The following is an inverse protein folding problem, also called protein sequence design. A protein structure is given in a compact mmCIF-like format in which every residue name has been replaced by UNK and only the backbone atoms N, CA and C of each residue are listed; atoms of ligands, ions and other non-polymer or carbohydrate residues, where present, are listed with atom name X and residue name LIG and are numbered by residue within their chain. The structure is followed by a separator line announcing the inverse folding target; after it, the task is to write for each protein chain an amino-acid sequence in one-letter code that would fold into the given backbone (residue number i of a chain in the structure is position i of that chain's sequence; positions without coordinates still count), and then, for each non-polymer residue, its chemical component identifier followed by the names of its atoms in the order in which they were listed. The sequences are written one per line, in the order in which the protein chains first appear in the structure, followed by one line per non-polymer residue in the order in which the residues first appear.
data_IF_698198373669
#
_entry.id   IF_698198373669
#
_cell.length_a   1.000
_cell.length_b   1.000
_cell.length_c   1.000
_cell.angle_alpha   90.00
_cell.angle_beta   90.00
_cell.angle_gamma   90.00
#
_symmetry.space_group_name_H-M   'P 1'
#
loop_
_entity.id
_entity.type
_entity.pdbx_description
1 polymer ?
#
# COMPACT_ATOMS: atom_id res chain seq x y z
N UNK A 1 -9.52 -52.93 44.19
CA UNK A 1 -9.14 -52.76 42.48
C UNK A 1 -9.20 -51.61 41.77
N UNK A 2 -9.20 -50.47 41.71
CA UNK A 2 -9.35 -49.50 40.97
C UNK A 2 -8.50 -48.47 40.91
N UNK A 3 -7.57 -48.77 39.63
CA UNK A 3 -6.73 -47.70 39.26
C UNK A 3 -7.10 -46.30 38.81
N UNK A 4 -7.18 -45.71 39.22
CA UNK A 4 -7.10 -43.87 38.94
C UNK A 4 -6.18 -43.86 37.26
N UNK A 5 -6.75 -43.67 36.43
CA UNK A 5 -5.92 -43.52 34.96
C UNK A 5 -5.31 -41.15 36.13
N UNK A 6 -4.51 -40.97 36.13
CA UNK A 6 -3.92 -39.52 36.11
C UNK A 6 -4.05 -39.18 34.66
N UNK A 7 -4.87 -38.30 33.62
CA UNK A 7 -5.03 -37.62 32.89
C UNK A 7 -4.00 -36.29 32.74
N UNK A 8 -2.44 -36.50 32.50
CA UNK A 8 -1.58 -35.45 32.69
C UNK A 8 -1.95 -34.27 31.52
N UNK A 9 -2.66 -33.11 31.34
CA UNK A 9 -2.63 -32.01 31.02
C UNK A 9 -1.15 -31.90 30.51
N UNK A 10 -0.49 -32.25 29.65
CA UNK A 10 0.53 -31.23 28.98
C UNK A 10 0.40 -30.01 28.44
N UNK A 11 0.80 -29.09 29.80
CA UNK A 11 1.02 -27.69 29.32
C UNK A 11 1.84 -27.64 28.02
N UNK A 12 1.49 -26.86 27.12
CA UNK A 12 1.87 -26.59 26.47
C UNK A 12 2.43 -25.46 26.35
N UNK A 13 3.63 -25.18 26.85
CA UNK A 13 5.09 -24.20 26.66
C UNK A 13 4.82 -24.57 25.77
N UNK A 14 4.94 -23.07 25.44
CA UNK A 14 5.52 -22.66 23.24
C UNK A 14 7.04 -22.14 23.71
N UNK A 15 7.38 -22.85 22.58
CA UNK A 15 9.38 -23.31 22.54
C UNK A 15 9.80 -21.93 22.36
N UNK A 16 10.60 -21.80 23.40
CA UNK A 16 11.49 -20.41 23.69
C UNK A 16 12.37 -20.28 22.34
N UNK A 17 12.11 -19.59 21.58
CA UNK A 17 13.39 -19.39 20.24
C UNK A 17 14.22 -18.22 20.44
N UNK A 18 14.81 -18.19 19.89
CA UNK A 18 16.12 -17.19 19.87
C UNK A 18 16.66 -16.85 18.40
N UNK A 19 16.17 -15.32 17.96
CA UNK A 19 16.94 -15.07 17.12
C UNK A 19 18.52 -15.13 16.84
N UNK A 20 19.26 -15.87 15.74
CA UNK A 20 20.81 -15.83 15.79
C UNK A 20 20.80 -14.85 14.95
N UNK A 21 20.29 -14.58 13.50
CA UNK A 21 21.15 -13.30 12.85
C UNK A 21 19.53 -13.20 11.84
N UNK A 22 19.64 -11.76 11.91
CA UNK A 22 18.98 -11.36 10.40
C UNK A 22 19.44 -11.60 9.39
N UNK A 23 18.75 -12.23 8.32
CA UNK A 23 19.07 -13.17 6.64
C UNK A 23 18.63 -11.43 6.07
N UNK A 24 17.68 -11.06 5.89
CA UNK A 24 17.25 -10.18 4.88
C UNK A 24 16.30 -9.00 5.75
N UNK A 25 16.11 -7.88 5.21
CA UNK A 25 14.88 -7.17 6.44
C UNK A 25 13.92 -6.82 5.24
N UNK A 26 12.59 -7.20 5.49
CA UNK A 26 11.68 -6.94 4.53
C UNK A 26 11.46 -5.46 4.05
N UNK A 27 11.68 -4.62 5.20
CA UNK A 27 11.16 -3.41 5.22
C UNK A 27 12.46 -2.39 5.78
N UNK A 28 12.73 -1.73 4.62
CA UNK A 28 14.17 -0.70 5.09
C UNK A 28 13.40 0.98 5.24
N UNK A 29 12.28 1.19 4.63
CA UNK A 29 11.39 2.18 5.10
C UNK A 29 10.13 2.38 5.42
N UNK A 30 9.73 3.34 6.50
CA UNK A 30 8.71 3.47 7.22
C UNK A 30 8.44 4.80 7.19
N UNK A 31 6.99 4.86 7.72
CA UNK A 31 6.13 6.32 7.67
C UNK A 31 6.18 6.59 9.18
N UNK A 32 6.32 7.99 9.28
CA UNK A 32 6.51 8.47 10.93
C UNK A 32 5.73 10.01 10.78
N UNK A 33 6.28 10.28 12.24
CA UNK A 33 5.71 12.10 12.30
C UNK A 33 7.42 12.41 12.83
N UNK A 34 7.69 13.51 11.54
CA UNK A 34 8.93 14.54 12.12
C UNK A 34 8.81 14.78 13.13
N UNK A 35 9.61 15.27 13.98
CA UNK A 35 10.13 16.52 14.93
C UNK A 35 11.06 16.86 14.68
N UNK A 36 11.22 18.33 15.33
CA UNK A 36 12.35 19.23 14.97
C UNK A 36 13.07 19.16 16.37
N UNK A 37 13.89 18.67 16.18
CA UNK A 37 15.09 18.78 17.34
C UNK A 37 16.98 18.88 17.18
N UNK A 38 17.21 20.09 16.88
CA UNK A 38 18.35 20.54 16.58
C UNK A 38 19.28 20.11 17.37
N UNK A 39 20.45 19.39 16.31
CA UNK A 39 20.94 19.76 14.74
C UNK A 39 20.25 18.17 14.04
N UNK A 40 19.53 17.46 14.54
CA UNK A 40 18.54 16.51 13.97
C UNK A 40 17.47 16.63 13.86
N UNK A 41 16.40 16.04 12.90
CA UNK A 41 15.19 15.62 12.29
C UNK A 41 14.77 14.25 13.19
N UNK A 42 13.95 14.60 14.32
CA UNK A 42 13.63 12.69 14.74
C UNK A 42 12.48 12.63 14.34
N UNK A 43 12.33 10.87 13.48
CA UNK A 43 11.44 10.47 13.22
C UNK A 43 10.59 9.53 14.14
N UNK A 44 9.09 9.66 14.53
CA UNK A 44 8.49 8.98 15.26
C UNK A 44 7.57 7.77 14.62
N UNK A 45 7.95 6.68 14.09
CA UNK A 45 6.88 5.73 13.74
C UNK A 45 5.72 5.68 13.70
N UNK A 46 5.06 5.14 12.90
CA UNK A 46 3.44 5.60 13.15
C UNK A 46 2.93 3.98 13.68
N UNK A 47 3.59 3.25 12.98
CA UNK A 47 3.90 1.67 13.42
C UNK A 47 4.60 1.58 14.70
N UNK A 48 2.87 1.15 15.94
CA UNK A 48 3.72 0.89 17.56
C UNK A 48 4.55 -0.36 17.61
N UNK A 49 4.74 -1.46 16.34
CA UNK A 49 5.82 -2.55 16.46
C UNK A 49 6.85 -1.94 16.42
N UNK A 50 7.32 -0.57 15.93
CA UNK A 50 8.92 -0.30 15.13
C UNK A 50 8.80 0.79 16.74
N UNK A 51 9.80 0.09 18.07
CA UNK A 51 9.88 0.89 19.42
C UNK A 51 11.22 1.75 19.05
N UNK A 52 11.31 2.37 17.91
CA UNK A 52 12.18 3.03 18.38
C UNK A 52 12.25 4.44 17.32
N UNK A 53 12.74 5.53 17.60
CA UNK A 53 12.98 6.26 16.85
C UNK A 53 14.34 6.65 15.84
N UNK A 54 14.31 7.17 14.45
CA UNK A 54 15.04 7.61 13.29
C UNK A 54 15.40 8.61 13.10
N UNK A 55 16.36 8.74 13.59
CA UNK A 55 17.29 10.12 13.67
C UNK A 55 17.36 10.83 12.41
N UNK A 56 17.61 11.71 11.52
CA UNK A 56 17.99 11.68 10.29
C UNK A 56 18.81 13.38 10.73
N UNK A 57 19.53 13.82 9.71
CA UNK A 57 20.29 15.21 9.76
C UNK A 57 19.28 16.22 9.63
N UNK A 58 19.06 17.21 10.59
CA UNK A 58 18.12 18.32 9.40
C UNK A 58 18.41 19.76 8.80
N UNK A 59 20.01 19.25 8.63
CA UNK A 59 20.45 20.01 7.33
C UNK A 59 20.16 19.58 6.23
N UNK A 60 20.28 18.19 5.91
CA UNK A 60 19.39 17.53 4.57
C UNK A 60 18.49 17.93 3.94
N UNK A 61 16.99 18.59 5.37
CA UNK A 61 15.58 18.75 4.82
C UNK A 61 15.38 19.90 5.90
N UNK A 62 16.12 21.38 5.48
CA UNK A 62 15.43 22.35 6.62
C UNK A 62 14.23 22.55 6.46
N UNK A 63 13.41 22.11 5.09
CA UNK A 63 12.14 22.19 4.41
C UNK A 63 10.73 22.09 5.64
N UNK A 64 11.69 20.83 5.83
CA UNK A 64 10.55 19.65 6.52
C UNK A 64 9.90 20.34 7.92
N UNK A 65 8.36 20.83 8.21
CA UNK A 65 8.10 21.43 9.47
C UNK A 65 7.92 20.32 10.31
N UNK A 66 8.11 20.73 11.52
CA UNK A 66 7.18 20.32 13.17
C UNK A 66 6.04 19.40 12.91
N UNK A 67 5.97 18.25 13.20
CA UNK A 67 4.63 17.46 12.89
C UNK A 67 4.21 16.84 11.87
N UNK A 68 4.94 17.14 10.21
CA UNK A 68 4.86 16.59 9.60
C UNK A 68 4.78 15.19 9.59
N UNK A 69 4.12 14.18 8.42
CA UNK A 69 4.36 12.82 8.05
C UNK A 69 4.73 12.81 7.15
N UNK A 70 6.08 11.60 7.24
CA UNK A 70 7.05 11.92 6.19
C UNK A 70 7.34 9.76 5.60
N UNK A 71 8.13 9.29 4.91
CA UNK A 71 8.41 8.20 4.56
C UNK A 71 9.75 8.96 4.81
N UNK A 72 10.72 7.61 5.45
CA UNK A 72 11.98 8.06 5.92
C UNK A 72 12.30 6.33 5.47
N UNK A 73 13.78 6.77 4.90
CA UNK A 73 14.69 5.33 4.52
C UNK A 73 15.19 5.04 5.58
N UNK A 74 15.77 3.68 6.41
CA UNK A 74 16.41 3.70 7.13
C UNK A 74 17.98 2.94 6.73
N UNK A 75 19.19 4.07 6.91
CA UNK A 75 20.40 3.70 6.58
C UNK A 75 21.15 2.68 7.61
N UNK A 76 21.13 3.19 9.14
CA UNK A 76 21.32 2.34 10.19
C UNK A 76 20.08 1.42 11.10
N UNK A 77 19.87 0.44 11.41
CA UNK A 77 19.67 -0.21 12.21
C UNK A 77 19.82 -0.12 13.79
N UNK A 78 19.11 0.03 14.45
CA UNK A 78 19.68 0.22 15.97
C UNK A 78 20.49 -1.14 16.62
N UNK A 79 21.12 -1.18 17.77
CA UNK A 79 21.90 -1.67 17.53
C UNK A 79 22.05 -1.54 19.02
N UNK A 80 22.52 -2.52 20.18
CA UNK A 80 23.20 -2.58 21.59
C UNK A 80 23.48 -0.71 21.51
N UNK A 81 24.65 0.15 20.91
CA UNK A 81 24.73 1.33 21.52
C UNK A 81 24.81 2.06 19.80
N UNK A 82 24.36 1.67 18.97
CA UNK A 82 23.73 2.71 17.87
C UNK A 82 22.43 2.57 17.84
N UNK A 83 22.28 4.30 17.45
CA UNK A 83 20.55 4.79 17.41
C UNK A 83 19.90 4.44 15.70
N UNK A 84 19.01 4.39 15.56
CA UNK A 84 18.30 3.73 13.88
C UNK A 84 19.00 5.22 13.49
N UNK A 85 19.34 5.40 12.20
CA UNK A 85 19.77 6.81 11.20
C UNK A 85 18.90 6.62 10.08
N UNK A 86 18.51 7.62 9.33
CA UNK A 86 17.99 7.45 7.82
C UNK A 86 17.72 8.73 7.35
N UNK A 87 17.11 8.71 5.68
CA UNK A 87 16.80 9.35 5.65
C UNK A 87 15.27 10.08 4.96
N UNK A 88 14.60 11.19 5.02
CA UNK A 88 13.59 11.77 4.61
C UNK A 88 13.68 11.33 3.43
N UNK A 89 12.94 10.43 2.32
CA UNK A 89 12.39 10.27 0.86
C UNK A 89 11.94 11.23 0.56
N UNK A 90 10.47 11.44 1.58
CA UNK A 90 9.18 12.08 0.92
C UNK A 90 8.17 12.62 2.58
N UNK A 91 7.84 13.68 2.30
CA UNK A 91 6.96 14.65 2.78
C UNK A 91 5.34 14.21 2.02
N UNK A 92 4.87 13.21 3.09
CA UNK A 92 3.70 13.15 2.82
C UNK A 92 2.49 13.81 3.10
N UNK A 93 2.36 15.12 4.36
CA UNK A 93 1.34 15.64 4.58
C UNK A 93 1.27 16.31 5.90
N UNK A 94 0.83 16.72 6.65
CA UNK A 94 0.48 16.87 7.72
C UNK A 94 -0.24 16.31 8.58
N UNK A 95 0.22 15.62 9.91
CA UNK A 95 -1.01 14.82 10.37
C UNK A 95 -2.23 15.01 11.06
N UNK A 96 -2.25 16.78 10.74
CA UNK A 96 -4.04 17.97 10.90
C UNK A 96 -5.14 18.17 9.41
N UNK A 97 -4.17 17.54 8.59
CA UNK A 97 -5.20 17.66 7.42
C UNK A 97 -6.21 16.18 6.94
N UNK A 98 -6.82 16.94 6.54
CA UNK A 98 -7.78 15.75 6.41
C UNK A 98 -8.27 14.72 5.74
N UNK A 99 -7.23 15.15 4.35
CA UNK A 99 -7.09 14.25 3.10
C UNK A 99 -5.50 13.46 3.51
N UNK A 100 -4.96 13.28 4.36
CA UNK A 100 -3.25 12.87 4.48
C UNK A 100 -3.83 11.46 4.93
N UNK A 101 -5.05 11.11 5.48
CA UNK A 101 -5.21 9.79 5.89
C UNK A 101 -5.16 8.88 4.43
N UNK A 102 -5.45 8.83 3.33
CA UNK A 102 -5.49 8.24 2.17
C UNK A 102 -4.00 8.20 1.33
N UNK A 103 -3.19 8.77 1.60
CA UNK A 103 -1.66 9.61 1.47
C UNK A 103 -1.24 8.62 2.28
N UNK A 104 -1.38 8.38 3.82
CA UNK A 104 -0.59 7.47 4.63
C UNK A 104 -0.93 6.40 4.44
N UNK A 105 -2.37 5.98 4.66
CA UNK A 105 -2.39 4.64 3.91
C UNK A 105 -1.43 3.85 2.26
N UNK A 106 -1.63 4.48 1.60
CA UNK A 106 -0.77 4.17 0.12
C UNK A 106 0.86 4.27 0.50
N UNK A 107 1.38 5.13 1.23
CA UNK A 107 2.65 5.14 1.30
C UNK A 107 3.01 4.30 2.56
N UNK A 108 2.11 3.56 3.63
CA UNK A 108 2.57 2.95 4.30
C UNK A 108 2.62 1.54 3.72
N UNK A 109 1.72 1.45 2.53
CA UNK A 109 1.47 0.10 2.30
C UNK A 109 2.36 0.13 0.84
N UNK A 110 2.87 1.23 0.48
CA UNK A 110 3.56 1.03 -0.48
C UNK A 110 3.10 1.04 -1.83
N UNK A 111 2.11 1.50 -1.77
CA UNK A 111 1.10 1.04 -2.86
C UNK A 111 1.72 2.05 -3.82
N UNK A 112 1.26 1.74 -5.63
CA UNK A 112 1.81 2.56 -6.47
C UNK A 112 0.45 3.27 -7.55
N UNK A 113 0.87 4.71 -7.09
CA UNK A 113 -0.45 5.50 -7.76
C UNK A 113 -0.60 6.02 -9.35
N UNK A 114 1.02 5.76 -9.42
CA UNK A 114 0.83 5.85 -10.83
C UNK A 114 0.91 4.77 -11.98
N UNK A 115 0.80 4.26 -13.21
CA UNK A 115 0.88 3.33 -14.08
C UNK A 115 2.40 3.29 -14.72
N UNK A 116 2.88 1.69 -14.78
CA UNK A 116 4.42 2.01 -15.03
C UNK A 116 4.32 2.69 -16.92
N UNK A 117 5.64 3.01 -17.00
CA UNK A 117 6.16 3.49 -18.46
C UNK A 117 5.50 1.94 -19.92
N UNK A 118 5.87 1.05 -19.21
CA UNK A 118 5.38 0.04 -20.17
C UNK A 118 3.69 -0.08 -20.03
N UNK A 119 3.13 -0.68 -19.05
CA UNK A 119 1.60 -0.18 -19.13
C UNK A 119 1.05 1.20 -20.17
N UNK A 120 1.81 1.91 -19.63
CA UNK A 120 1.22 3.24 -20.42
C UNK A 120 1.53 2.89 -21.85
N UNK A 121 2.67 2.51 -22.41
CA UNK A 121 3.19 2.15 -23.55
C UNK A 121 2.19 1.05 -24.77
N UNK A 122 2.16 0.40 -23.89
CA UNK A 122 0.94 -0.40 -24.24
C UNK A 122 -0.34 -0.56 -24.31
N UNK A 123 -1.47 0.54 -23.64
CA UNK A 123 -2.29 1.14 -23.43
C UNK A 123 -2.20 2.13 -24.65
N UNK A 124 -1.57 2.67 -25.18
CA UNK A 124 -1.54 3.64 -26.05
C UNK A 124 -0.96 2.85 -27.71
N UNK A 125 -0.58 1.80 -27.84
CA UNK A 125 -0.38 1.40 -28.87
C UNK A 125 -1.99 -0.02 -28.76
N UNK A 126 -2.33 0.17 -27.87
CA UNK A 126 -3.93 -0.67 -27.91
C UNK A 126 -4.64 -0.31 -28.93
N UNK A 127 -4.79 -1.13 -30.25
CA UNK A 127 -6.04 -0.98 -31.04
C UNK A 127 -6.88 -1.32 -31.14
N UNK A 128 -8.35 -1.23 -31.59
CA UNK A 128 -9.30 -2.05 -32.11
C UNK A 128 -9.52 -3.10 -32.73
N UNK A 129 -9.25 -4.09 -32.84
CA UNK A 129 -8.99 -4.95 -34.04
C UNK A 129 -10.42 -5.82 -34.58
N UNK A 130 -11.22 -4.82 -35.10
CA UNK A 130 -12.76 -5.00 -35.30
C UNK A 130 -13.09 -6.46 -36.23
N UNK A 131 -12.05 -6.59 -37.42
CA UNK A 131 -12.24 -7.83 -38.47
C UNK A 131 -11.37 -8.87 -37.72
N UNK A 132 -10.58 -8.78 -36.61
CA UNK A 132 -10.14 -9.88 -35.92
C UNK A 132 -11.09 -10.05 -34.80
N UNK A 133 -11.78 -9.35 -34.46
CA UNK A 133 -12.63 -9.92 -33.33
C UNK A 133 -14.06 -10.74 -33.62
N UNK A 134 -14.47 -9.89 -34.82
CA UNK A 134 -15.55 -10.57 -35.66
C UNK A 134 -15.35 -12.07 -36.70
N UNK A 135 -14.42 -12.15 -36.83
CA UNK A 135 -13.71 -13.64 -37.63
C UNK A 135 -13.29 -14.74 -35.75
N UNK A 136 -13.15 -14.02 -34.81
CA UNK A 136 -12.70 -15.24 -33.45
C UNK A 136 -14.11 -14.99 -32.59
N UNK A 137 -15.39 -14.61 -33.54
CA UNK A 137 -16.33 -15.46 -33.46
C UNK A 137 -17.54 -14.04 -32.27
N UNK A 138 -17.12 -12.49 -31.78
CA UNK A 138 -17.58 -11.44 -30.86
C UNK A 138 -18.68 -11.44 -32.13
N UNK A 139 -19.64 -10.98 -31.88
CA UNK A 139 -20.96 -10.08 -31.98
C UNK A 139 -20.84 -8.90 -32.39
N UNK A 140 -21.19 -7.85 -33.33
CA UNK A 140 -21.62 -6.59 -33.61
C UNK A 140 -22.92 -6.21 -33.42
N UNK A 141 -22.98 -5.61 -32.59
CA UNK A 141 -24.48 -4.60 -31.26
C UNK A 141 -24.27 -3.77 -31.55
N UNK A 142 -23.70 -2.91 -32.60
CA UNK A 142 -23.95 -1.79 -32.87
C UNK A 142 -25.26 -0.81 -33.37
N UNK A 143 -25.94 -2.03 -33.98
CA UNK A 143 -27.03 -1.32 -34.67
C UNK A 143 -28.22 -1.94 -33.21
N UNK A 144 -27.52 -2.12 -32.43
CA UNK A 144 -28.72 -2.59 -30.93
C UNK A 144 -29.28 -0.92 -30.56
N UNK A 145 -30.33 -0.71 -30.17
CA UNK A 145 -30.64 0.12 -28.99
C UNK A 145 -30.18 -0.10 -27.77
N UNK A 146 -29.11 0.53 -27.21
CA UNK A 146 -28.17 -0.21 -26.07
C UNK A 146 -28.16 1.48 -25.27
N UNK A 147 -28.25 1.44 -23.87
CA UNK A 147 -27.90 2.37 -23.04
C UNK A 147 -27.74 1.72 -21.33
N UNK A 148 -27.02 2.63 -20.86
CA UNK A 148 -26.35 2.45 -19.39
C UNK A 148 -27.53 3.65 -18.87
N UNK A 149 -27.50 3.60 -16.95
CA UNK A 149 -28.38 3.86 -15.97
C UNK A 149 -27.36 4.17 -15.29
N UNK A 150 -26.45 5.46 -15.20
CA UNK A 150 -25.03 5.65 -14.47
C UNK A 150 -25.71 6.97 -13.80
N UNK A 151 -25.19 7.13 -12.90
CA UNK A 151 -25.22 8.77 -12.14
C UNK A 151 -24.52 9.97 -12.91
N UNK A 152 -24.71 11.04 -12.81
CA UNK A 152 -24.73 12.40 -14.10
C UNK A 152 -22.97 12.39 -14.36
N UNK A 153 -22.19 12.08 -13.11
CA UNK A 153 -20.77 12.32 -12.50
C UNK A 153 -19.71 10.45 -12.78
N UNK A 154 -20.49 9.80 -13.47
CA UNK A 154 -20.13 8.40 -13.47
C UNK A 154 -18.92 9.00 -14.56
N UNK A 155 -17.65 8.14 -14.54
CA UNK A 155 -16.73 8.16 -15.31
C UNK A 155 -16.26 6.77 -16.16
N UNK A 156 -17.14 5.98 -15.82
CA UNK A 156 -16.75 4.40 -16.43
C UNK A 156 -18.34 4.20 -16.28
N UNK A 157 -18.36 3.14 -17.56
CA UNK A 157 -19.71 2.75 -17.61
C UNK A 157 -19.88 1.09 -17.72
N UNK A 158 -20.34 0.53 -16.45
CA UNK A 158 -20.05 -0.90 -16.16
C UNK A 158 -20.72 -1.77 -16.48
N UNK A 159 -22.32 -0.95 -16.89
CA UNK A 159 -23.37 -2.23 -17.03
C UNK A 159 -24.37 -1.46 -18.48
N UNK A 160 -24.46 -2.16 -19.34
CA UNK A 160 -25.17 -1.84 -20.72
C UNK A 160 -26.40 -2.68 -20.55
N UNK A 161 -27.49 -2.30 -20.73
CA UNK A 161 -28.99 -2.70 -21.23
C UNK A 161 -29.28 -2.68 -22.69
N UNK A 162 -29.66 -3.71 -22.96
CA UNK A 162 -30.25 -3.64 -24.39
C UNK A 162 -31.72 -4.60 -24.49
N UNK A 163 -32.48 -4.43 -25.22
CA UNK A 163 -33.51 -4.68 -25.61
C UNK A 163 -33.82 -5.61 -26.76
N UNK A 164 -34.24 -6.72 -26.62
CA UNK A 164 -34.71 -7.17 -28.06
C UNK A 164 -36.41 -8.16 -27.94
N UNK A 165 -36.73 -7.70 -29.13
CA UNK A 165 -38.08 -8.14 -28.47
C UNK A 165 -38.04 -9.51 -29.80
N UNK A 166 -38.34 -10.91 -28.75
CA UNK A 166 -38.31 -12.18 -29.87
C UNK A 166 -40.24 -12.88 -29.68
N UNK A 167 -40.30 -12.54 -30.81
CA UNK A 167 -41.82 -13.32 -31.12
C UNK A 167 -41.40 -14.56 -31.36
N UNK A 168 -42.23 -15.13 -29.82
CA UNK A 168 -42.45 -16.93 -29.64
C UNK A 168 -43.49 -16.89 -30.45
N UNK A 169 -43.72 -17.81 -31.44
CA UNK A 169 -45.19 -18.06 -32.49
C UNK A 169 -44.70 -20.05 -32.26
#
# INVERSE_FOLDING_TARGET
SGAGGASGAASGQNPAARVVRVVERSHDTLVGRYEVAEPFGVVVPEDPRIPYDIFTMRADRPDIEDGSLVRVRIETFPARNTAATGVVEEVIGRADDEDVGVDLIVARHKLETAFSEGALAEARAAVLDEEGALAAGYRDLRDRFTFTIDPVDARDFDDALSLECVSTW
#
